data_IF_218052245647
#
_entry.id   IF_218052245647
#
_cell.length_a   1.000
_cell.length_b   1.000
_cell.length_c   1.000
_cell.angle_alpha   90.00
_cell.angle_beta   90.00
_cell.angle_gamma   90.00
#
_symmetry.space_group_name_H-M   'P 1'
#
loop_
_entity.id
_entity.type
_entity.pdbx_description
1 polymer ?
#
# COMPACT_ATOMS: atom_id res chain seq x y z
N UNK A 1 7.11 -0.04 -32.62
CA UNK A 1 7.19 -0.08 -31.43
C UNK A 1 6.29 -1.30 -30.88
N UNK A 2 4.97 -1.24 -31.39
CA UNK A 2 4.29 -2.96 -30.60
C UNK A 2 4.89 -3.66 -31.23
N UNK A 3 5.54 -4.01 -32.48
CA UNK A 3 5.99 -5.27 -33.22
C UNK A 3 7.21 -5.56 -32.38
N UNK A 4 8.00 -4.59 -31.86
CA UNK A 4 9.32 -4.59 -31.35
C UNK A 4 8.92 -5.46 -29.97
N UNK A 5 8.26 -4.48 -29.30
CA UNK A 5 7.50 -5.31 -27.90
C UNK A 5 7.24 -6.51 -28.04
N UNK A 6 5.98 -6.81 -28.99
CA UNK A 6 5.93 -8.63 -29.00
C UNK A 6 6.37 -8.91 -29.36
N UNK A 7 7.58 -8.91 -30.36
CA UNK A 7 8.85 -9.87 -30.40
C UNK A 7 9.86 -10.07 -29.33
N UNK A 8 10.02 -9.53 -28.55
CA UNK A 8 10.49 -9.53 -26.94
C UNK A 8 10.13 -10.03 -25.97
N UNK A 9 8.57 -9.96 -25.89
CA UNK A 9 7.64 -10.66 -24.94
C UNK A 9 7.83 -11.97 -25.13
N UNK A 10 8.28 -12.31 -26.25
CA UNK A 10 8.06 -13.91 -26.77
C UNK A 10 9.39 -14.59 -26.50
N UNK A 11 10.35 -13.86 -26.13
CA UNK A 11 11.70 -13.79 -26.35
C UNK A 11 11.85 -13.96 -24.62
N UNK A 12 10.96 -13.96 -23.79
CA UNK A 12 11.05 -13.60 -22.35
C UNK A 12 10.50 -14.69 -21.27
N UNK A 13 11.48 -15.51 -20.93
CA UNK A 13 11.53 -17.01 -20.39
C UNK A 13 11.31 -16.44 -18.68
N UNK A 14 9.81 -17.32 -18.53
CA UNK A 14 10.06 -17.22 -17.08
C UNK A 14 10.62 -17.90 -16.25
N UNK A 15 12.25 -17.49 -15.69
CA UNK A 15 12.40 -18.03 -14.85
C UNK A 15 11.79 -18.89 -13.56
N UNK A 16 11.75 -19.98 -13.42
CA UNK A 16 10.44 -20.67 -12.31
C UNK A 16 11.37 -21.36 -10.95
N UNK A 17 11.76 -20.69 -9.82
CA UNK A 17 12.78 -20.95 -8.77
C UNK A 17 11.84 -22.04 -8.01
N UNK A 18 10.60 -21.77 -8.38
CA UNK A 18 9.54 -22.59 -7.58
C UNK A 18 8.65 -23.41 -8.48
N UNK A 19 8.24 -24.16 -8.40
CA UNK A 19 7.08 -25.38 -9.26
C UNK A 19 5.84 -24.60 -8.65
N UNK A 20 5.54 -23.65 -8.29
CA UNK A 20 4.20 -23.42 -8.12
C UNK A 20 4.07 -21.86 -8.68
N UNK A 21 5.10 -21.58 -10.04
CA UNK A 21 5.68 -20.34 -10.32
C UNK A 21 5.01 -21.16 -11.60
N UNK A 22 3.89 -19.68 -12.64
CA UNK A 22 3.54 -19.68 -13.67
C UNK A 22 4.28 -19.64 -14.82
N UNK A 23 4.08 -19.74 -15.30
CA UNK A 23 5.06 -19.85 -16.93
C UNK A 23 4.66 -18.71 -17.81
N UNK A 24 5.32 -17.96 -18.37
CA UNK A 24 4.15 -16.92 -19.50
C UNK A 24 4.32 -17.53 -20.90
N UNK A 25 4.64 -18.87 -20.92
CA UNK A 25 3.83 -19.93 -22.40
C UNK A 25 2.46 -20.14 -21.85
N UNK A 26 1.93 -19.69 -23.13
CA UNK A 26 0.56 -19.81 -23.16
C UNK A 26 0.01 -21.91 -23.37
N UNK A 27 0.11 -22.05 -22.28
CA UNK A 27 0.37 -23.96 -22.23
C UNK A 27 -1.24 -24.11 -22.00
N UNK A 28 -1.80 -24.72 -23.21
CA UNK A 28 -3.16 -25.17 -23.16
C UNK A 28 -3.99 -25.96 -21.61
N UNK A 29 -3.91 -25.26 -21.05
CA UNK A 29 -4.51 -25.85 -19.78
C UNK A 29 -6.22 -25.15 -19.77
N UNK A 30 -7.29 -26.44 -19.71
CA UNK A 30 -8.17 -25.88 -19.67
C UNK A 30 -9.05 -25.52 -18.67
N UNK A 31 -8.38 -24.40 -18.54
CA UNK A 31 -9.20 -23.50 -17.55
C UNK A 31 -9.88 -22.34 -18.32
N UNK A 32 -10.93 -21.82 -17.92
CA UNK A 32 -11.95 -20.66 -18.47
C UNK A 32 -11.57 -19.49 -17.46
N UNK A 33 -10.90 -18.78 -18.12
CA UNK A 33 -10.72 -17.30 -17.38
C UNK A 33 -12.55 -16.87 -17.49
N UNK A 34 -13.02 -16.56 -16.40
CA UNK A 34 -14.52 -16.46 -16.42
C UNK A 34 -14.12 -15.01 -15.77
N UNK A 35 -13.87 -13.67 -16.72
CA UNK A 35 -13.78 -12.26 -16.63
C UNK A 35 -15.28 -11.95 -16.55
N UNK A 36 -15.44 -11.78 -15.11
CA UNK A 36 -16.70 -10.65 -14.54
C UNK A 36 -16.13 -9.62 -15.39
N UNK A 37 -17.04 -8.83 -15.84
CA UNK A 37 -16.21 -7.45 -16.37
C UNK A 37 -16.87 -6.33 -15.70
N UNK A 38 -17.05 -6.00 -14.04
CA UNK A 38 -17.44 -5.51 -13.11
C UNK A 38 -16.89 -4.99 -11.50
N UNK A 39 -15.68 -5.82 -11.48
CA UNK A 39 -14.74 -5.67 -10.31
C UNK A 39 -13.34 -5.60 -10.45
N UNK A 40 -13.01 -4.27 -11.23
CA UNK A 40 -11.91 -3.29 -11.05
C UNK A 40 -11.96 -3.06 -9.68
N UNK A 41 -11.80 -3.99 -8.47
CA UNK A 41 -11.16 -3.27 -7.11
C UNK A 41 -10.59 -4.49 -6.63
N UNK A 42 -9.14 -4.70 -7.08
CA UNK A 42 -7.95 -5.65 -6.46
C UNK A 42 -8.42 -7.03 -6.42
N UNK A 43 -7.31 -7.34 -7.84
CA UNK A 43 -7.09 -8.69 -7.98
C UNK A 43 -5.99 -9.33 -7.09
N UNK A 44 -6.19 -9.01 -5.87
CA UNK A 44 -5.28 -9.76 -5.18
C UNK A 44 -6.16 -10.15 -3.25
N UNK A 45 -6.70 -10.94 -3.58
CA UNK A 45 -7.22 -11.60 -1.69
C UNK A 45 -6.65 -11.02 -1.11
N UNK A 46 -5.55 -10.03 -0.95
CA UNK A 46 -5.73 -9.01 0.13
C UNK A 46 -6.12 -7.74 0.35
N UNK A 47 -6.97 -8.25 1.74
CA UNK A 47 -7.92 -7.42 2.76
C UNK A 47 -6.85 -6.16 3.20
N UNK A 48 -6.09 -5.50 1.32
CA UNK A 48 -5.87 -4.19 2.18
C UNK A 48 -6.94 -3.09 2.15
N UNK A 49 -7.77 -3.40 3.24
CA UNK A 49 -8.71 -1.60 3.45
C UNK A 49 -7.94 -0.40 3.54
N UNK A 50 -7.37 0.29 1.75
CA UNK A 50 -6.45 1.15 2.08
C UNK A 50 -7.18 2.68 2.49
N UNK A 51 -8.52 2.53 3.11
CA UNK A 51 -9.23 3.85 3.63
C UNK A 51 -9.36 3.75 5.07
N UNK A 52 -9.19 2.14 5.95
CA UNK A 52 -8.63 1.64 7.01
C UNK A 52 -7.16 2.39 7.01
N UNK A 53 -6.51 1.62 6.31
CA UNK A 53 -4.95 2.17 7.21
C UNK A 53 -4.96 3.74 6.65
N UNK A 54 -5.07 4.28 5.80
CA UNK A 54 -5.41 5.84 5.66
C UNK A 54 -5.67 6.39 6.74
N UNK A 55 -6.90 6.32 7.50
CA UNK A 55 -7.67 6.55 8.78
C UNK A 55 -6.91 5.97 10.17
N UNK A 56 -6.23 5.14 9.59
CA UNK A 56 -5.24 4.81 11.02
C UNK A 56 -3.88 5.73 11.43
N UNK A 57 -3.12 5.58 10.30
CA UNK A 57 -1.86 6.71 9.87
C UNK A 57 -2.27 8.09 10.02
N UNK A 58 -3.55 8.65 9.60
CA UNK A 58 -3.96 9.97 10.07
C UNK A 58 -4.75 9.71 11.38
N UNK A 59 -5.14 8.89 11.63
CA UNK A 59 -5.34 8.92 13.51
C UNK A 59 -3.83 9.04 14.23
N UNK A 60 -3.08 8.52 13.98
CA UNK A 60 -1.76 8.91 14.69
C UNK A 60 -0.71 9.59 14.40
N UNK A 61 -0.72 10.34 13.14
CA UNK A 61 -0.50 11.38 12.92
C UNK A 61 -1.15 12.56 14.02
N UNK A 62 -2.69 13.01 14.07
CA UNK A 62 -3.26 13.97 14.42
C UNK A 62 -3.24 13.92 16.28
N UNK A 63 -2.86 12.22 16.68
CA UNK A 63 -2.86 11.92 18.08
C UNK A 63 -0.98 12.67 18.26
N UNK A 64 -0.01 12.33 17.46
CA UNK A 64 0.94 12.79 18.12
C UNK A 64 1.22 14.22 18.04
N UNK A 65 0.70 14.98 17.26
CA UNK A 65 0.18 16.69 17.32
C UNK A 65 0.13 16.64 18.44
N UNK A 66 -1.49 16.40 18.71
CA UNK A 66 -2.26 16.57 20.08
C UNK A 66 -0.83 16.90 21.35
N UNK A 67 -0.31 15.61 21.27
CA UNK A 67 0.21 15.48 22.37
C UNK A 67 1.45 16.32 22.55
N UNK A 68 1.97 16.11 21.16
CA UNK A 68 3.28 17.50 21.55
C UNK A 68 2.53 19.05 21.99
N UNK A 69 1.92 19.20 21.04
CA UNK A 69 0.79 20.47 21.60
C UNK A 69 0.57 20.27 23.43
N UNK A 70 0.03 19.49 23.87
CA UNK A 70 -0.49 19.21 24.84
C UNK A 70 1.01 19.32 26.26
N UNK A 71 1.89 18.72 25.93
CA UNK A 71 3.27 18.70 26.25
C UNK A 71 3.75 20.09 26.30
N UNK A 72 4.27 20.89 25.04
CA UNK A 72 4.51 22.05 25.02
C UNK A 72 3.60 23.46 25.73
N UNK A 73 2.25 22.83 26.00
CA UNK A 73 1.54 23.86 26.43
C UNK A 73 1.89 23.77 28.12
N UNK A 74 1.98 22.64 28.75
CA UNK A 74 2.27 22.31 29.93
C UNK A 74 3.63 22.94 30.41
N UNK A 75 4.85 22.47 29.38
CA UNK A 75 6.02 23.44 29.94
C UNK A 75 5.76 24.24 29.52
N UNK A 76 5.13 25.03 28.58
CA UNK A 76 4.86 26.86 28.92
C UNK A 76 4.68 27.56 29.71
N UNK A 77 3.41 26.13 30.42
CA UNK A 77 2.84 27.41 32.00
C UNK A 77 3.70 26.23 32.67
N UNK A 78 4.12 25.73 33.20
CA UNK A 78 5.59 25.18 34.01
C UNK A 78 6.72 26.56 33.79
N UNK A 79 7.16 26.82 32.87
CA UNK A 79 7.87 27.70 32.53
C UNK A 79 7.42 29.35 33.52
N UNK A 80 5.95 29.28 32.92
CA UNK A 80 5.20 30.74 33.42
C UNK A 80 5.26 31.10 34.97
N UNK A 81 5.00 29.90 35.50
CA UNK A 81 4.72 29.29 36.96
C UNK A 81 6.42 29.90 37.53
N UNK A 82 7.25 29.08 37.42
CA UNK A 82 8.80 29.47 37.66
C UNK A 82 9.42 30.58 37.45
N UNK A 83 9.03 31.24 36.61
CA UNK A 83 9.76 32.94 35.78
C UNK A 83 8.67 33.63 36.64
N UNK A 84 7.85 33.60 37.43
CA UNK A 84 6.97 33.98 38.04
C UNK A 84 6.11 35.27 37.02
N UNK A 85 5.73 34.55 35.97
CA UNK A 85 4.85 35.93 35.52
C UNK A 85 5.10 37.37 35.62
N UNK A 86 6.23 38.06 35.07
CA UNK A 86 6.23 39.31 35.33
C UNK A 86 4.96 40.29 35.04
#
# INVERSE_FOLDING_TARGET
FQNLLDQESSRLEAIKTDYRHVDFSDTDSNYSIVASGDTSYQQNGNNVDIDKEMTELAQNQINYQALVERMNGKFNSLKTVLTGGK
#
